data_IF_037391723541
#
_entry.id   IF_037391723541
#
_cell.length_a   1.000
_cell.length_b   1.000
_cell.length_c   1.000
_cell.angle_alpha   90.00
_cell.angle_beta   90.00
_cell.angle_gamma   90.00
#
_symmetry.space_group_name_H-M   'P 1'
#
loop_
_entity.id
_entity.type
_entity.pdbx_description
1 polymer ?
#
# COMPACT_ATOMS: atom_id res chain seq x y z
N UNK A 1 -8.87 -13.52 -8.49
CA UNK A 1 -7.57 -14.08 -7.75
C UNK A 1 -6.94 -14.35 -6.53
N UNK A 2 -6.61 -13.34 -5.89
CA UNK A 2 -6.14 -13.71 -4.35
C UNK A 2 -6.98 -14.33 -3.60
N UNK A 3 -8.23 -14.64 -3.63
CA UNK A 3 -9.44 -15.59 -2.79
C UNK A 3 -8.73 -16.89 -3.03
N UNK A 4 -8.37 -17.46 -4.35
CA UNK A 4 -7.74 -18.75 -4.40
C UNK A 4 -6.96 -18.97 -3.60
N UNK A 5 -5.85 -18.28 -3.76
CA UNK A 5 -4.72 -18.21 -3.02
C UNK A 5 -5.17 -18.77 -1.38
N UNK A 6 -5.68 -17.87 -0.56
CA UNK A 6 -5.99 -17.83 0.53
C UNK A 6 -6.83 -19.39 1.06
N UNK A 7 -7.35 -19.58 -0.54
CA UNK A 7 -7.68 -21.26 -0.17
C UNK A 7 -6.64 -22.25 -0.42
N UNK A 8 -5.60 -21.91 -1.38
CA UNK A 8 -4.64 -22.93 -1.59
C UNK A 8 -3.50 -22.93 -0.12
N UNK A 9 -3.77 -21.34 0.74
CA UNK A 9 -3.51 -21.98 1.70
C UNK A 9 -3.94 -22.37 3.35
N UNK A 10 -4.89 -22.93 2.84
CA UNK A 10 -5.81 -23.96 3.56
C UNK A 10 -7.06 -22.59 4.41
N UNK A 11 -6.95 -21.94 4.64
CA UNK A 11 -8.02 -20.80 4.85
C UNK A 11 -9.87 -20.92 4.52
N UNK A 12 -10.21 -21.43 5.86
CA UNK A 12 -11.69 -21.62 5.43
C UNK A 12 -11.74 -19.71 4.90
N UNK A 13 -12.40 -19.38 4.19
CA UNK A 13 -13.20 -18.22 3.56
C UNK A 13 -14.98 -18.46 3.97
N UNK A 14 -14.81 -17.49 4.94
CA UNK A 14 -16.49 -17.59 5.35
C UNK A 14 -17.10 -16.51 4.75
N UNK A 15 -16.54 -15.64 3.91
CA UNK A 15 -17.55 -14.73 3.51
C UNK A 15 -16.63 -14.44 1.72
N UNK A 16 -17.13 -13.95 0.58
CA UNK A 16 -16.49 -13.41 -0.22
C UNK A 16 -17.25 -11.84 -0.84
N UNK A 17 -17.14 -10.82 -0.58
CA UNK A 17 -17.62 -9.51 -0.87
C UNK A 17 -16.98 -9.18 -2.07
N UNK A 18 -17.49 -8.44 -3.13
CA UNK A 18 -17.46 -8.00 -4.19
C UNK A 18 -17.80 -6.23 -3.78
N UNK A 19 -16.58 -6.14 -3.65
CA UNK A 19 -16.67 -4.19 -3.57
C UNK A 19 -16.40 -3.19 -4.48
N UNK A 20 -15.74 -3.93 -5.29
CA UNK A 20 -14.75 -3.20 -6.48
C UNK A 20 -15.77 -2.70 -7.61
N UNK A 21 -16.25 -1.60 -7.90
CA UNK A 21 -17.23 -0.71 -9.02
C UNK A 21 -15.82 -0.70 -10.16
N UNK A 22 -16.86 -0.97 -11.30
CA UNK A 22 -16.06 -1.05 -12.61
C UNK A 22 -16.58 0.71 -12.72
N UNK A 23 -15.18 1.07 -13.41
CA UNK A 23 -14.80 2.13 -14.22
C UNK A 23 -13.60 2.83 -13.90
N UNK A 24 -12.70 2.32 -13.01
CA UNK A 24 -11.18 2.48 -12.77
C UNK A 24 -11.13 3.76 -12.71
N UNK A 25 -11.89 5.15 -12.22
CA UNK A 25 -11.81 6.20 -12.39
C UNK A 25 -12.34 6.95 -10.78
N UNK A 26 -11.70 7.87 -10.30
CA UNK A 26 -11.90 8.60 -8.97
C UNK A 26 -13.15 8.52 -8.45
N UNK A 27 -14.14 8.64 -9.35
CA UNK A 27 -15.83 8.21 -8.55
C UNK A 27 -15.87 6.70 -8.36
N UNK A 28 -15.79 5.81 -8.98
CA UNK A 28 -15.62 4.48 -8.85
C UNK A 28 -14.89 4.11 -7.87
N UNK A 29 -13.77 4.66 -7.42
CA UNK A 29 -12.62 4.79 -6.18
C UNK A 29 -13.69 4.54 -5.00
N UNK A 30 -14.22 5.70 -5.27
CA UNK A 30 -15.03 6.37 -3.70
C UNK A 30 -15.74 5.23 -3.42
N UNK A 31 -17.10 5.32 -4.47
CA UNK A 31 -18.25 4.27 -4.80
C UNK A 31 -17.89 2.87 -4.44
N UNK A 32 -16.86 2.45 -4.49
CA UNK A 32 -16.13 0.83 -4.12
C UNK A 32 -15.88 0.98 -2.08
N UNK A 33 -15.51 2.20 -1.82
CA UNK A 33 -15.57 2.44 -0.70
C UNK A 33 -16.65 2.20 0.27
N UNK A 34 -17.55 3.25 -0.22
CA UNK A 34 -19.14 3.13 0.21
C UNK A 34 -19.89 1.74 -0.10
N UNK A 35 -19.58 0.58 -1.10
CA UNK A 35 -20.37 -0.72 -1.40
C UNK A 35 -19.22 -1.43 -0.61
N UNK A 36 -18.12 -1.02 0.30
CA UNK A 36 -18.04 -2.23 1.21
C UNK A 36 -18.36 -1.80 2.38
N UNK A 37 -18.58 -0.25 2.70
CA UNK A 37 -19.15 -0.34 3.75
C UNK A 37 -20.68 -0.06 4.02
N UNK A 38 -21.29 -0.50 3.36
CA UNK A 38 -22.74 -1.35 3.29
C UNK A 38 -22.53 -2.64 3.37
N UNK A 39 -21.56 -3.17 3.07
CA UNK A 39 -21.57 -4.98 2.74
C UNK A 39 -20.83 -5.30 4.28
N UNK A 40 -20.01 -4.86 4.33
CA UNK A 40 -19.31 -5.14 5.97
C UNK A 40 -19.97 -5.47 7.33
N UNK A 41 -20.64 -4.57 7.27
CA UNK A 41 -21.59 -4.84 9.14
C UNK A 41 -22.49 -5.35 9.38
N UNK A 42 -23.44 -6.55 8.40
CA UNK A 42 -23.93 -7.08 8.19
C UNK A 42 -22.78 -8.93 8.36
N UNK A 43 -21.77 -8.50 7.69
CA UNK A 43 -20.64 -9.48 8.27
C UNK A 43 -20.09 -9.81 9.13
N UNK A 44 -19.71 -8.48 10.24
CA UNK A 44 -19.01 -8.38 11.12
C UNK A 44 -19.61 -9.01 11.90
N UNK A 45 -20.78 -8.25 12.21
CA UNK A 45 -21.95 -8.98 13.06
C UNK A 45 -22.32 -10.40 12.98
N UNK A 46 -22.09 -10.88 11.95
CA UNK A 46 -22.54 -12.52 11.63
C UNK A 46 -20.93 -12.89 12.64
N UNK A 47 -19.61 -12.43 11.86
CA UNK A 47 -18.28 -12.71 12.20
C UNK A 47 -18.28 -13.27 13.65
N UNK A 48 -18.63 -11.98 14.70
CA UNK A 48 -17.90 -11.38 15.72
C UNK A 48 -16.67 -11.17 15.77
N UNK A 49 -16.10 -10.75 15.24
CA UNK A 49 -14.29 -10.97 15.58
C UNK A 49 -13.91 -10.12 16.64
N UNK A 50 -13.23 -10.60 17.84
CA UNK A 50 -12.45 -9.56 18.70
C UNK A 50 -11.46 -8.75 18.23
N UNK A 51 -11.14 -9.02 16.83
CA UNK A 51 -10.00 -7.90 16.75
C UNK A 51 -9.91 -8.71 14.53
N UNK A 52 -9.82 -7.28 14.02
CA UNK A 52 -9.67 -7.06 12.65
C UNK A 52 -8.29 -6.58 12.68
N UNK A 53 -7.34 -7.56 11.33
CA UNK A 53 -6.39 -7.12 10.52
C UNK A 53 -6.47 -6.56 9.44
N UNK A 54 -6.15 -5.17 9.53
CA UNK A 54 -5.97 -4.29 8.49
C UNK A 54 -4.69 -4.28 7.56
N UNK A 55 -4.21 -3.86 6.38
CA UNK A 55 -3.07 -3.72 6.03
C UNK A 55 -2.74 -2.60 5.19
N UNK A 56 -2.07 -1.82 5.31
CA UNK A 56 -1.94 -0.51 4.47
C UNK A 56 -2.23 0.69 4.25
N UNK A 57 -2.68 1.00 3.12
CA UNK A 57 -2.76 2.02 3.00
C UNK A 57 -3.93 2.34 1.83
N UNK A 58 -5.19 1.61 0.68
CA UNK A 58 -5.53 1.38 -0.26
C UNK A 58 -6.83 1.65 0.38
N UNK A 59 -7.70 2.17 -0.43
CA UNK A 59 -8.61 3.25 -0.15
C UNK A 59 -9.52 1.64 0.44
N UNK A 60 -9.53 0.22 -0.07
CA UNK A 60 -10.47 -0.73 0.83
C UNK A 60 -9.87 -1.14 1.95
N UNK A 61 -9.01 -0.28 2.38
CA UNK A 61 -8.50 -0.96 3.54
C UNK A 61 -8.88 0.49 4.87
N UNK A 62 -9.37 1.65 4.68
CA UNK A 62 -9.75 2.63 4.96
C UNK A 62 -11.61 2.08 5.13
N UNK A 63 -11.86 1.59 4.09
CA UNK A 63 -13.53 0.80 4.53
C UNK A 63 -13.43 -0.13 5.83
N UNK A 64 -12.41 -0.69 5.55
CA UNK A 64 -12.06 -1.63 6.62
C UNK A 64 -11.85 -1.06 8.15
N UNK A 65 -10.89 -0.54 7.92
CA UNK A 65 -10.95 0.05 9.89
C UNK A 65 -11.86 1.19 9.66
N UNK A 66 -12.78 2.00 8.87
CA UNK A 66 -14.10 2.73 9.34
C UNK A 66 -15.61 1.84 10.12
N UNK A 67 -15.00 0.23 9.20
CA UNK A 67 -16.33 0.02 9.39
C UNK A 67 -16.38 -0.64 11.17
N UNK A 68 -14.94 -1.27 10.95
CA UNK A 68 -14.70 -1.76 12.58
C UNK A 68 -14.43 -1.02 13.26
N UNK A 69 -13.73 0.28 13.51
CA UNK A 69 -13.60 1.37 14.63
C UNK A 69 -15.24 1.56 14.95
N UNK A 70 -16.14 1.80 13.37
CA UNK A 70 -17.79 2.70 14.43
C UNK A 70 -18.48 1.36 14.80
N UNK A 71 -18.23 0.03 14.38
CA UNK A 71 -18.69 -1.17 14.97
C UNK A 71 -17.90 -1.66 16.79
N UNK A 72 -16.90 -0.96 16.90
CA UNK A 72 -16.52 -1.02 17.96
C UNK A 72 -15.39 -2.64 17.96
N UNK A 73 -15.23 -2.79 16.90
CA UNK A 73 -14.38 -4.28 16.89
C UNK A 73 -12.52 -3.78 16.97
N UNK A 74 -11.93 -3.87 17.63
CA UNK A 74 -10.60 -4.09 17.88
C UNK A 74 -9.78 -4.07 16.21
N UNK A 75 -8.70 -2.89 15.91
CA UNK A 75 -7.66 -3.13 14.93
C UNK A 75 -6.56 -3.30 15.55
N UNK A 76 -5.74 -4.18 14.22
CA UNK A 76 -4.32 -4.16 14.08
C UNK A 76 -3.72 -3.66 12.99
N UNK A 77 -3.44 -2.66 12.99
CA UNK A 77 -3.02 -1.84 11.41
C UNK A 77 -1.44 -2.38 11.24
N UNK A 78 -1.06 -3.05 10.03
CA UNK A 78 -0.22 -3.73 9.53
C UNK A 78 0.64 -2.06 8.10
N UNK A 79 1.61 -1.85 8.59
CA UNK A 79 2.30 -1.22 7.68
C UNK A 79 2.22 0.50 7.84
N UNK A 80 1.49 0.54 9.43
CA UNK A 80 1.29 2.32 9.77
C UNK A 80 2.76 3.31 9.66
N UNK A 81 2.87 4.43 9.63
CA UNK A 81 3.28 5.50 9.55
C UNK A 81 4.63 5.35 8.70
N UNK A 82 4.81 4.76 7.89
CA UNK A 82 5.43 4.67 6.46
C UNK A 82 4.84 6.06 5.07
N UNK A 83 5.79 6.88 4.50
CA UNK A 83 5.43 8.13 3.75
C UNK A 83 5.72 7.42 2.00
N UNK A 84 4.76 8.01 1.39
CA UNK A 84 4.86 7.50 0.00
C UNK A 84 4.56 8.61 -1.22
N UNK A 85 4.10 9.93 -0.56
CA UNK A 85 4.36 11.10 -1.21
C UNK A 85 3.17 11.00 -2.05
N UNK A 86 2.18 10.11 -2.12
CA UNK A 86 0.64 10.31 -2.61
C UNK A 86 -0.12 10.80 -1.54
N UNK A 87 -1.63 10.49 -2.02
CA UNK A 87 -2.65 10.39 -1.28
C UNK A 87 -2.52 8.85 -0.21
N UNK A 88 -2.56 8.03 -0.49
CA UNK A 88 -2.22 6.97 0.26
C UNK A 88 -1.15 7.11 1.55
N UNK A 89 -0.51 8.29 1.60
CA UNK A 89 -0.35 8.94 3.11
C UNK A 89 -1.68 9.14 3.96
N UNK A 90 -2.28 10.19 3.42
CA UNK A 90 -3.68 10.72 4.11
C UNK A 90 -4.72 9.47 4.63
N UNK A 91 -4.31 8.45 3.16
CA UNK A 91 -5.43 7.23 3.68
C UNK A 91 -4.41 6.54 4.73
N UNK A 92 -3.50 6.39 4.78
CA UNK A 92 -2.20 5.54 5.61
C UNK A 92 -2.56 6.06 7.08
N UNK A 93 -2.28 7.28 7.26
CA UNK A 93 -2.45 8.55 8.69
C UNK A 93 -4.12 8.04 9.05
N UNK A 94 -4.79 8.10 8.17
CA UNK A 94 -6.66 8.54 8.57
C UNK A 94 -7.08 7.17 9.46
N UNK A 95 -6.39 5.62 8.29
CA UNK A 95 -6.33 4.44 8.73
C UNK A 95 -5.85 4.34 10.64
N UNK A 96 -4.40 5.08 10.64
CA UNK A 96 -3.53 4.94 11.46
C UNK A 96 -4.47 5.71 13.08
N UNK A 97 -5.32 6.61 12.54
CA UNK A 97 -6.29 7.31 13.68
C UNK A 97 -7.34 6.32 14.36
N UNK A 98 -8.08 5.61 13.70
CA UNK A 98 -8.51 5.03 13.52
C UNK A 98 -8.59 3.17 14.19
N UNK A 99 -7.02 3.07 13.61
CA UNK A 99 -6.87 1.73 14.25
C UNK A 99 -6.47 1.62 16.13
N UNK A 100 -6.60 0.32 16.60
CA UNK A 100 -6.47 0.33 18.38
C UNK A 100 -4.88 0.01 18.50
N UNK A 101 -4.63 -0.61 17.59
CA UNK A 101 -2.67 -1.59 17.66
C UNK A 101 -2.35 -1.24 16.17
N UNK A 102 -0.78 -0.62 16.27
CA UNK A 102 -0.04 -0.87 15.28
C UNK A 102 1.04 -1.55 15.24
N UNK A 103 1.05 -2.09 14.01
CA UNK A 103 2.63 -2.61 13.88
C UNK A 103 3.22 -2.18 12.35
N UNK A 104 4.69 -1.09 12.66
CA UNK A 104 5.60 -0.85 12.12
C UNK A 104 6.23 -1.94 11.35
N UNK A 105 7.17 -1.40 9.98
CA UNK A 105 7.85 -2.29 9.94
C UNK A 105 9.80 -1.82 9.79
N UNK A 106 9.32 0.05 10.17
CA UNK A 106 11.01 0.46 10.47
C UNK A 106 10.67 1.46 11.73
N UNK A 107 12.32 1.60 12.55
CA UNK A 107 11.95 2.55 13.60
C UNK A 107 11.78 3.87 13.22
N UNK A 108 11.78 4.42 11.93
CA UNK A 108 11.36 6.04 11.26
C UNK A 108 9.71 6.09 11.47
N UNK A 109 9.45 4.89 10.71
CA UNK A 109 7.95 4.41 10.85
C UNK A 109 7.20 4.77 12.42
N UNK A 110 7.77 3.59 13.32
CA UNK A 110 7.78 4.18 14.45
C UNK A 110 7.34 5.50 15.62
N UNK A 111 8.74 5.98 14.86
CA UNK A 111 8.94 7.87 15.50
C UNK A 111 7.80 8.45 14.61
N UNK A 112 6.87 7.97 13.35
CA UNK A 112 5.81 8.35 12.69
C UNK A 112 4.62 8.38 13.46
N UNK A 113 4.35 7.47 13.97
CA UNK A 113 3.12 6.88 14.99
C UNK A 113 3.35 7.65 16.13
N UNK A 114 3.98 7.89 16.85
CA UNK A 114 4.20 8.42 18.12
C UNK A 114 4.11 9.69 17.63
N UNK A 115 4.78 10.51 16.45
CA UNK A 115 4.83 12.07 16.31
C UNK A 115 3.57 12.53 16.06
N UNK A 116 2.63 11.33 15.46
CA UNK A 116 1.10 11.82 15.21
C UNK A 116 0.24 11.25 16.47
N UNK A 117 0.84 10.87 17.69
CA UNK A 117 0.26 11.07 19.04
C UNK A 117 0.10 9.24 19.13
N UNK A 118 -0.12 8.47 19.13
CA UNK A 118 -0.18 6.85 18.61
C UNK A 118 0.62 7.08 20.02
N UNK A 119 -0.54 5.93 20.92
CA UNK A 119 0.36 5.54 21.86
C UNK A 119 1.33 4.47 21.70
N UNK A 120 2.38 4.37 22.73
CA UNK A 120 3.51 3.40 22.31
C UNK A 120 3.27 2.29 22.97
N UNK A 121 2.41 2.06 23.72
CA UNK A 121 2.25 0.78 24.34
C UNK A 121 1.33 0.01 23.48
N UNK A 122 0.59 0.29 22.61
CA UNK A 122 -0.26 -0.36 21.29
C UNK A 122 0.79 -0.11 20.17
N UNK A 123 1.91 -0.23 19.73
CA UNK A 123 3.00 0.03 18.75
C UNK A 123 3.50 -1.37 19.19
N UNK A 124 4.12 -2.21 17.91
CA UNK A 124 4.93 -3.29 17.57
C UNK A 124 5.36 -2.79 16.67
N UNK A 125 6.98 -2.41 16.82
CA UNK A 125 8.27 -2.72 16.04
C UNK A 125 8.23 -4.55 15.55
N UNK A 126 8.06 -4.47 14.25
CA UNK A 126 7.95 -6.12 13.96
C UNK A 126 8.98 -6.26 12.96
N UNK A 127 8.63 -5.00 12.14
CA UNK A 127 9.41 -5.68 10.44
C UNK A 127 8.16 -5.99 9.62
N UNK A 128 8.33 -5.94 8.33
CA UNK A 128 7.32 -6.32 7.00
C UNK A 128 7.41 -7.61 7.13
N UNK A 129 6.11 -8.45 7.36
CA UNK A 129 5.30 -9.98 7.19
C UNK A 129 6.43 -10.29 5.77
N UNK A 130 6.60 -9.22 4.42
CA UNK A 130 6.90 -9.74 3.37
C UNK A 130 8.10 -10.19 3.64
N UNK A 131 9.52 -9.66 4.59
CA UNK A 131 10.45 -10.34 5.13
C UNK A 131 10.74 -11.97 5.30
N UNK A 132 9.66 -12.14 6.19
CA UNK A 132 9.73 -13.45 6.68
C UNK A 132 9.81 -14.62 5.73
N UNK A 133 9.28 -13.77 4.18
CA UNK A 133 9.11 -14.89 2.96
C UNK A 133 10.41 -14.49 2.41
N UNK A 134 11.02 -13.56 2.11
CA UNK A 134 11.94 -12.89 1.41
C UNK A 134 13.66 -13.68 1.41
N UNK A 135 13.57 -13.88 2.55
CA UNK A 135 14.82 -13.97 3.82
C UNK A 135 14.66 -15.40 4.00
N UNK A 136 13.36 -15.92 3.87
CA UNK A 136 13.29 -18.15 4.07
C UNK A 136 13.10 -18.13 2.10
N UNK A 137 13.31 -17.69 1.41
CA UNK A 137 12.97 -18.14 -0.17
C UNK A 137 14.35 -18.52 -0.20
N UNK A 138 13.91 -20.23 -0.08
CA UNK A 138 15.15 -20.88 -0.62
C UNK A 138 15.43 -20.72 -2.28
N UNK A 139 16.04 -20.72 -2.51
CA UNK A 139 16.53 -20.88 -4.15
C UNK A 139 16.18 -21.97 -4.79
N UNK A 140 14.45 -22.35 -5.19
CA UNK A 140 13.88 -23.37 -5.75
C UNK A 140 14.60 -23.33 -7.21
N UNK A 141 13.83 -23.96 -8.46
CA UNK A 141 14.31 -23.79 -9.63
C UNK A 141 14.00 -22.52 -9.99
N UNK A 142 14.90 -21.91 -9.69
CA UNK A 142 14.35 -19.86 -10.21
C UNK A 142 14.22 -19.96 -11.47
N UNK A 143 15.69 -20.77 -11.84
CA UNK A 143 15.71 -20.68 -13.76
C UNK A 143 14.18 -20.93 -14.20
N UNK A 144 13.44 -22.14 -14.01
CA UNK A 144 12.33 -22.78 -13.96
C UNK A 144 10.97 -21.66 -14.26
N UNK A 145 10.91 -20.99 -12.95
CA UNK A 145 10.33 -19.86 -12.70
C UNK A 145 10.27 -18.49 -14.09
N UNK A 146 12.03 -18.25 -14.17
CA UNK A 146 12.48 -17.28 -15.06
C UNK A 146 11.85 -17.76 -16.16
N UNK A 147 12.02 -18.84 -17.02
CA UNK A 147 11.25 -19.54 -18.21
C UNK A 147 9.84 -19.53 -18.14
N UNK A 148 9.22 -19.73 -17.72
CA UNK A 148 8.03 -19.72 -17.63
C UNK A 148 7.40 -18.24 -17.25
N UNK A 149 7.68 -17.34 -17.05
CA UNK A 149 7.14 -16.28 -16.91
C UNK A 149 7.53 -15.35 -18.18
N UNK A 150 8.92 -15.56 -18.86
CA UNK A 150 10.17 -14.95 -19.47
C UNK A 150 9.85 -15.34 -20.94
N UNK A 151 10.19 -16.62 -20.86
CA UNK A 151 10.62 -17.18 -22.01
C UNK A 151 12.19 -18.01 -22.01
N UNK A 152 12.36 -19.24 -22.91
CA UNK A 152 13.43 -20.44 -22.93
C UNK A 152 14.70 -19.66 -22.55
N UNK A 153 14.83 -18.55 -23.71
CA UNK A 153 15.99 -18.38 -23.61
C UNK A 153 16.55 -17.26 -22.83
N UNK A 154 15.85 -16.54 -21.89
CA UNK A 154 16.11 -15.77 -20.84
C UNK A 154 16.87 -16.16 -19.90
N UNK A 155 17.99 -15.38 -19.38
CA UNK A 155 19.11 -15.85 -18.50
C UNK A 155 19.03 -14.78 -17.33
N UNK A 156 18.96 -15.68 -15.94
CA UNK A 156 19.22 -14.41 -15.07
C UNK A 156 20.37 -13.35 -14.93
N UNK A 157 19.61 -12.47 -14.34
CA UNK A 157 19.82 -10.72 -14.75
C UNK A 157 19.87 -10.50 -15.66
N UNK A 158 18.92 -10.81 -17.00
CA UNK A 158 19.28 -9.92 -18.38
C UNK A 158 18.00 -10.26 -18.81
N UNK A 159 16.88 -9.54 -17.70
CA UNK A 159 15.35 -9.24 -18.00
C UNK A 159 15.16 -8.31 -16.60
N UNK A 160 14.15 -7.39 -17.15
CA UNK A 160 13.59 -6.41 -16.74
C UNK A 160 12.14 -6.61 -15.76
N UNK A 161 11.81 -6.04 -14.67
CA UNK A 161 10.09 -6.70 -14.05
C UNK A 161 9.77 -5.27 -14.18
N UNK A 162 8.52 -4.49 -15.06
CA UNK A 162 8.49 -3.40 -14.96
C UNK A 162 6.93 -3.61 -14.20
N UNK A 163 6.58 -2.70 -13.51
CA UNK A 163 5.75 -2.47 -12.49
C UNK A 163 5.40 -1.07 -11.94
N UNK A 164 4.26 -0.55 -13.14
CA UNK A 164 3.87 1.19 -12.59
C UNK A 164 2.49 1.49 -12.48
N UNK A 165 2.12 2.09 -11.19
CA UNK A 165 1.16 2.33 -11.22
C UNK A 165 0.83 3.99 -11.41
N UNK A 166 -0.56 4.18 -11.44
CA UNK A 166 -1.09 5.75 -11.60
C UNK A 166 -0.99 6.18 -10.42
N UNK A 167 -1.04 7.55 -10.41
CA UNK A 167 -0.70 8.59 -9.36
C UNK A 167 -2.39 9.34 -9.40
N UNK A 168 -3.18 9.06 -8.62
CA UNK A 168 -4.76 9.29 -8.78
C UNK A 168 -4.72 10.80 -8.38
N UNK A 169 -3.96 12.24 -8.01
CA UNK A 169 -3.91 13.14 -8.13
C UNK A 169 -3.54 13.49 -9.63
N UNK A 170 -3.18 13.45 -10.30
CA UNK A 170 -2.58 13.06 -11.67
C UNK A 170 -1.90 12.41 -12.80
N UNK A 171 -3.78 11.64 -13.34
CA UNK A 171 -3.81 10.71 -13.96
C UNK A 171 -2.94 11.37 -15.52
N UNK A 172 -2.99 12.37 -16.32
CA UNK A 172 -2.58 12.64 -17.23
C UNK A 172 -0.81 12.54 -17.36
N UNK A 173 -0.15 13.35 -16.79
CA UNK A 173 1.10 13.03 -16.05
C UNK A 173 1.42 11.44 -16.35
N UNK A 174 0.86 10.99 -15.17
CA UNK A 174 0.49 9.43 -15.08
C UNK A 174 0.51 8.47 -16.56
N UNK A 175 -0.30 9.00 -17.15
CA UNK A 175 -0.09 8.22 -18.20
C UNK A 175 0.95 8.74 -19.79
N UNK A 176 0.88 9.78 -19.64
CA UNK A 176 2.55 10.66 -20.05
C UNK A 176 3.67 9.71 -20.10
N UNK A 177 3.80 9.96 -18.51
CA UNK A 177 5.39 8.73 -18.19
C UNK A 177 5.32 7.91 -17.98
N UNK A 178 4.34 6.81 -18.04
CA UNK A 178 3.94 5.32 -19.05
C UNK A 178 4.21 5.39 -20.31
N UNK A 179 3.78 5.93 -21.18
CA UNK A 179 3.74 6.32 -22.57
C UNK A 179 5.80 6.28 -22.89
N UNK A 180 6.09 7.40 -22.29
CA UNK A 180 7.90 7.09 -22.18
C UNK A 180 8.28 6.28 -21.75
N UNK A 181 7.96 5.66 -20.81
CA UNK A 181 8.59 4.68 -19.88
C UNK A 181 8.77 3.24 -20.73
N UNK A 182 7.46 3.19 -21.80
CA UNK A 182 7.18 1.98 -22.15
C UNK A 182 8.08 1.81 -24.05
N UNK A 183 8.35 3.36 -24.14
CA UNK A 183 9.00 3.46 -25.42
C UNK A 183 10.31 3.18 -25.15
N UNK A 184 11.02 3.61 -23.74
CA UNK A 184 12.69 3.20 -23.50
C UNK A 184 12.35 1.52 -22.96
N UNK A 185 11.65 1.61 -22.62
CA UNK A 185 12.22 0.01 -22.73
C UNK A 185 12.05 -0.60 -24.11
N UNK A 186 11.07 -0.52 -24.83
CA UNK A 186 10.98 -0.85 -26.27
C UNK A 186 12.46 -0.52 -27.11
N UNK A 187 13.13 0.35 -26.64
CA UNK A 187 14.04 1.13 -27.32
C UNK A 187 15.62 0.27 -26.89
N UNK A 188 15.29 -0.19 -25.27
CA UNK A 188 16.55 -0.65 -24.74
C UNK A 188 16.40 -2.29 -25.12
N UNK A 189 15.25 -2.48 -25.61
CA UNK A 189 15.26 -4.18 -26.34
C UNK A 189 15.63 -5.54 -25.55
N UNK A 190 15.71 -5.34 -23.96
CA UNK A 190 15.81 -6.62 -23.27
C UNK A 190 14.22 -6.75 -22.70
N UNK A 191 14.48 -8.13 -22.59
CA UNK A 191 13.39 -9.26 -22.30
C UNK A 191 12.45 -8.59 -21.06
N UNK A 192 11.41 -7.92 -21.06
CA UNK A 192 10.56 -7.10 -20.09
C UNK A 192 9.21 -7.96 -19.30
N UNK A 193 9.07 -8.71 -18.14
CA UNK A 193 8.18 -8.92 -17.71
C UNK A 193 7.10 -7.42 -17.39
N UNK A 194 6.22 -6.80 -18.02
CA UNK A 194 4.98 -5.63 -17.65
C UNK A 194 3.98 -6.23 -16.82
N UNK A 195 3.60 -5.79 -15.77
CA UNK A 195 2.68 -6.54 -15.16
C UNK A 195 1.69 -5.39 -14.67
N UNK A 196 0.27 -5.69 -14.95
CA UNK A 196 -0.63 -4.46 -15.14
C UNK A 196 -0.57 -3.47 -13.75
N UNK A 197 -1.31 -2.67 -13.74
CA UNK A 197 -1.17 -1.65 -12.54
C UNK A 197 -2.48 -2.13 -12.09
N UNK A 198 -2.71 -1.99 -10.39
CA UNK A 198 -3.44 -1.82 -9.47
C UNK A 198 -4.50 -1.86 -10.00
N UNK A 199 -6.40 -1.87 -9.23
CA UNK A 199 -7.50 -0.83 -9.74
C UNK A 199 -7.76 0.05 -9.03
N UNK A 200 -6.69 1.34 -9.18
CA UNK A 200 -6.71 2.40 -9.06
C UNK A 200 -7.20 3.04 -9.82
N UNK A 201 -7.73 4.78 -9.78
CA UNK A 201 -8.15 5.28 -10.74
C UNK A 201 -7.12 5.94 -11.78
N UNK A 202 -7.48 5.61 -13.07
CA UNK A 202 -6.62 5.50 -14.40
C UNK A 202 -5.98 4.60 -14.76
N UNK A 203 -6.43 3.32 -14.22
CA UNK A 203 -5.46 2.16 -14.33
C UNK A 203 -5.54 1.60 -15.70
N UNK A 204 -7.30 1.96 -16.40
CA UNK A 204 -8.06 1.42 -17.43
C UNK A 204 -7.17 2.13 -18.49
N UNK A 205 -6.90 3.26 -18.13
CA UNK A 205 -6.08 4.09 -19.33
C UNK A 205 -4.73 4.03 -19.42
N UNK A 206 -3.90 3.37 -18.66
CA UNK A 206 -2.33 2.79 -18.84
C UNK A 206 -2.91 1.42 -19.24
N UNK A 207 -3.49 0.63 -19.09
CA UNK A 207 -3.53 -0.72 -19.93
C UNK A 207 -4.13 -0.42 -21.58
N UNK A 208 -4.85 0.86 -21.65
CA UNK A 208 -4.96 1.62 -23.15
C UNK A 208 -3.68 1.69 -23.77
N UNK A 209 -2.83 2.29 -23.12
CA UNK A 209 -1.22 2.97 -23.25
C UNK A 209 -0.45 1.29 -23.74
N UNK A 210 -0.52 0.73 -22.56
CA UNK A 210 0.04 -1.11 -23.08
C UNK A 210 -0.50 -1.31 -24.54
N UNK A 211 -1.70 -1.27 -24.84
CA UNK A 211 -2.27 -1.65 -26.05
C UNK A 211 -2.29 -1.22 -27.62
N UNK A 212 -2.10 -0.06 -27.12
CA UNK A 212 -2.20 1.01 -28.28
C UNK A 212 -0.26 0.69 -28.89
N UNK A 213 0.48 0.45 -27.92
CA UNK A 213 2.42 0.40 -28.36
C UNK A 213 2.29 -1.21 -28.34
N UNK A 214 1.14 -1.93 -28.53
CA UNK A 214 1.63 -3.30 -29.21
C UNK A 214 2.55 -4.26 -27.71
N UNK A 215 2.48 -3.81 -27.03
CA UNK A 215 2.97 -4.31 -25.19
C UNK A 215 2.29 -6.36 -25.46
N UNK A 216 1.29 -6.05 -25.77
CA UNK A 216 0.90 -7.58 -25.30
C UNK A 216 0.88 -8.34 -26.52
N UNK A 217 1.56 -7.80 -27.28
CA UNK A 217 2.01 -8.83 -28.53
C UNK A 217 3.25 -8.87 -29.20
N UNK A 218 3.98 -7.78 -28.24
CA UNK A 218 5.52 -7.76 -28.78
C UNK A 218 6.28 -8.85 -28.03
N UNK A 219 7.11 -9.11 -29.33
CA UNK A 219 8.14 -10.43 -28.81
C UNK A 219 8.58 -10.59 -27.74
N UNK A 220 9.19 -9.68 -27.61
CA UNK A 220 10.46 -8.89 -26.22
C UNK A 220 9.37 -8.37 -24.88
N UNK A 221 8.12 -8.84 -24.77
CA UNK A 221 7.33 -8.36 -23.52
C UNK A 221 6.73 -9.33 -23.20
N UNK A 222 5.99 -9.62 -21.79
CA UNK A 222 5.53 -10.66 -21.19
C UNK A 222 4.22 -9.44 -20.51
N UNK A 223 2.89 -9.78 -21.12
CA UNK A 223 2.19 -8.66 -20.24
C UNK A 223 1.15 -9.74 -19.27
N UNK A 224 1.30 -9.72 -17.86
CA UNK A 224 0.44 -10.30 -17.03
C UNK A 224 -0.44 -9.22 -15.91
N UNK A 225 -1.15 -9.78 -15.13
CA UNK A 225 -1.97 -9.40 -14.51
C UNK A 225 -1.49 -9.64 -12.87
N UNK A 226 -0.75 -10.72 -12.44
CA UNK A 226 -0.82 -10.99 -11.51
C UNK A 226 0.45 -12.31 -11.52
N UNK A 227 1.61 -12.57 -10.89
CA UNK A 227 2.55 -13.52 -10.34
C UNK A 227 2.56 -14.10 -9.09
N UNK A 228 2.13 -15.19 -9.04
CA UNK A 228 1.96 -16.15 -7.13
C UNK A 228 3.62 -14.95 -6.75
N UNK A 229 3.34 -15.09 -5.29
CA UNK A 229 4.26 -14.25 -4.76
C UNK A 229 5.51 -15.09 -4.65
N UNK A 230 5.53 -16.46 -4.20
CA UNK A 230 6.24 -17.06 -3.89
C UNK A 230 7.85 -16.62 -5.20
N UNK A 231 6.65 -17.14 -6.63
CA UNK A 231 7.28 -16.79 -7.88
C UNK A 231 7.97 -15.56 -7.87
N UNK A 232 6.93 -14.47 -7.74
CA UNK A 232 7.41 -13.13 -8.14
C UNK A 232 8.80 -12.86 -7.34
N UNK A 233 8.54 -13.38 -5.70
CA UNK A 233 10.36 -12.81 -5.40
C UNK A 233 11.53 -13.65 -6.14
N UNK A 234 11.43 -14.83 -6.42
CA UNK A 234 12.22 -15.23 -7.80
C UNK A 234 12.50 -14.63 -8.86
N UNK A 235 11.56 -14.39 -9.58
CA UNK A 235 11.65 -12.90 -10.29
C UNK A 235 12.14 -11.57 -9.99
N UNK A 236 12.07 -10.80 -8.71
CA UNK A 236 13.07 -10.18 -8.72
C UNK A 236 14.04 -10.30 -7.80
N UNK A 237 14.46 -11.39 -7.60
CA UNK A 237 15.65 -11.47 -6.87
C UNK A 237 16.54 -11.57 -7.83
N UNK A 238 16.32 -11.99 -9.33
CA UNK A 238 17.16 -12.45 -10.59
C UNK A 238 17.29 -11.04 -11.46
N UNK A 239 16.26 -10.32 -11.13
CA UNK A 239 15.92 -9.59 -12.52
C UNK A 239 17.47 -8.61 -12.84
N UNK A 240 17.72 -8.28 -13.62
CA UNK A 240 18.52 -7.18 -14.52
C UNK A 240 18.34 -6.03 -13.64
N UNK A 241 17.21 -5.61 -14.08
CA UNK A 241 17.00 -4.55 -12.97
C UNK A 241 15.13 -4.31 -12.72
N UNK A 242 14.58 -3.59 -11.64
CA UNK A 242 12.80 -3.03 -11.54
C UNK A 242 12.61 -1.83 -12.05
N UNK A 243 11.94 -1.61 -12.94
CA UNK A 243 11.36 -0.42 -13.19
C UNK A 243 9.96 -0.38 -12.79
N UNK A 244 9.46 1.09 -12.35
CA UNK A 244 8.32 1.60 -12.48
C UNK A 244 7.90 2.51 -10.74
N UNK A 245 6.96 2.50 -9.96
CA UNK A 245 6.95 2.59 -8.92
C UNK A 245 6.37 2.24 -7.75
N UNK A 246 6.04 0.92 -7.65
CA UNK A 246 5.86 0.16 -7.30
C UNK A 246 6.82 0.01 -5.37
N UNK A 247 6.13 -0.37 -4.29
CA UNK A 247 6.74 -0.16 -2.83
C UNK A 247 7.63 -1.42 -2.95
N UNK A 248 7.15 -2.91 -3.63
CA UNK A 248 8.13 -4.10 -3.85
C UNK A 248 9.52 -3.63 -3.95
N UNK A 249 9.75 -2.22 -5.12
CA UNK A 249 11.43 -1.56 -5.58
C UNK A 249 11.88 -0.67 -4.52
N UNK A 250 10.89 -0.11 -3.53
CA UNK A 250 11.60 0.76 -2.84
C UNK A 250 11.79 0.02 -1.31
N UNK A 251 11.43 -1.13 -0.94
CA UNK A 251 10.56 -2.00 0.33
C UNK A 251 11.64 -3.30 0.22
N UNK A 252 11.29 -3.79 -0.68
CA UNK A 252 11.74 -5.55 -0.95
C UNK A 252 12.65 -5.84 -1.42
N UNK A 253 12.98 -5.73 -2.59
CA UNK A 253 14.18 -5.85 -3.32
C UNK A 253 15.56 -5.69 -3.75
N UNK A 254 15.55 -4.40 -2.18
CA UNK A 254 17.10 -4.49 -1.49
C UNK A 254 17.26 -5.58 -0.87
N UNK A 255 16.69 -6.63 -0.49
CA UNK A 255 16.80 -8.19 0.41
C UNK A 255 17.46 -8.96 -0.53
N UNK A 256 17.40 -8.26 -1.74
CA UNK A 256 18.83 -9.01 -3.29
C UNK A 256 19.54 -8.29 -3.45
N UNK A 257 19.50 -7.04 -3.30
CA UNK A 257 20.55 -6.04 -4.03
C UNK A 257 20.26 -5.89 -5.44
N UNK A 258 18.83 -5.92 -5.91
CA UNK A 258 18.42 -5.73 -7.24
C UNK A 258 18.47 -4.32 -7.50
N UNK A 259 18.93 -3.79 -8.58
CA UNK A 259 18.62 -2.67 -9.36
C UNK A 259 17.44 -1.93 -9.42
N UNK A 260 16.94 -0.94 -9.12
CA UNK A 260 15.96 -0.36 -8.96
C UNK A 260 15.84 1.32 -9.96
N UNK A 261 14.60 1.39 -10.10
CA UNK A 261 14.48 3.03 -10.98
C UNK A 261 13.11 3.12 -10.83
N UNK A 262 13.33 4.40 -9.67
CA UNK A 262 11.65 4.41 -9.32
C UNK A 262 11.26 5.68 -10.06
N UNK A 263 10.41 5.73 -10.91
CA UNK A 263 9.77 6.87 -11.59
C UNK A 263 8.79 7.69 -10.60
N UNK A 264 8.69 8.94 -11.30
CA UNK A 264 7.73 9.87 -10.85
C UNK A 264 7.42 9.90 -9.45
N UNK A 265 6.25 10.67 -8.47
CA UNK A 265 6.38 11.33 -7.31
C UNK A 265 5.75 10.22 -6.58
N UNK A 266 5.67 9.15 -6.94
CA UNK A 266 4.84 7.93 -5.80
C UNK A 266 6.38 7.69 -5.38
N UNK A 267 6.18 6.94 -3.89
CA UNK A 267 7.67 6.37 -3.08
C UNK A 267 8.35 7.79 -2.48
N UNK A 268 8.13 9.15 -2.75
CA UNK A 268 8.83 9.99 -2.28
C UNK A 268 8.71 10.09 -0.98
N UNK A 269 9.81 10.31 -0.52
CA UNK A 269 10.08 9.80 1.19
C UNK A 269 9.76 8.36 1.81
N UNK A 270 9.68 7.21 1.00
CA UNK A 270 10.02 6.19 1.37
C UNK A 270 11.79 5.94 2.12
N UNK A 271 11.77 5.24 2.62
CA UNK A 271 13.15 4.95 3.35
C UNK A 271 14.05 3.56 2.24
N UNK A 272 15.19 4.26 1.36
CA UNK A 272 15.44 3.58 0.80
C UNK A 272 17.07 3.07 0.59
N UNK A 273 17.73 1.89 0.19
CA UNK A 273 19.02 1.44 -0.28
C UNK A 273 19.69 1.95 -1.49
N UNK A 274 20.86 1.79 -1.48
CA UNK A 274 21.81 2.25 -2.75
C UNK A 274 21.11 1.89 -4.00
N UNK A 275 20.64 1.17 -4.00
CA UNK A 275 19.86 -0.05 -5.12
C UNK A 275 18.83 0.78 -5.66
N UNK A 276 18.45 2.02 -5.23
CA UNK A 276 17.32 2.88 -6.03
C UNK A 276 17.42 3.91 -6.44
N UNK A 277 17.38 4.05 -8.07
CA UNK A 277 17.70 5.55 -8.44
C UNK A 277 16.28 5.96 -9.18
N UNK A 278 16.49 7.28 -8.13
CA UNK A 278 14.97 7.90 -8.26
C UNK A 278 15.01 8.88 -9.55
N UNK A 279 14.20 8.84 -10.41
CA UNK A 279 13.73 9.43 -11.37
C UNK A 279 12.63 10.40 -11.34
N UNK A 280 12.43 11.37 -10.66
CA UNK A 280 11.11 12.11 -10.44
C UNK A 280 10.42 12.91 -11.43
N UNK A 281 11.00 13.48 -11.98
CA UNK A 281 10.84 13.79 -13.31
C UNK A 281 11.04 13.00 -15.07
N UNK A 282 10.27 12.24 -15.09
CA UNK A 282 10.34 11.58 -16.34
C UNK A 282 9.72 12.24 -17.35
N UNK A 283 9.98 12.89 -17.83
CA UNK A 283 9.27 13.50 -18.82
C UNK A 283 9.62 13.56 -19.99
N UNK A 284 11.16 13.05 -20.12
CA UNK A 284 11.76 12.50 -21.62
C UNK A 284 12.28 10.97 -21.52
N UNK A 285 11.68 10.38 -22.67
CA UNK A 285 12.27 9.19 -23.08
C UNK A 285 14.12 8.58 -22.79
N UNK A 286 14.54 9.83 -22.98
CA UNK A 286 15.96 10.09 -22.83
C UNK A 286 16.75 9.84 -21.49
N UNK A 287 15.79 10.40 -20.58
CA UNK A 287 15.76 10.35 -19.23
C UNK A 287 15.74 8.76 -18.87
N UNK A 288 14.83 8.19 -19.10
CA UNK A 288 14.65 6.94 -18.34
C UNK A 288 15.48 5.97 -19.15
N UNK A 289 15.77 5.98 -20.48
CA UNK A 289 16.66 5.38 -21.22
C UNK A 289 17.92 5.18 -20.87
N UNK A 290 18.11 6.48 -20.24
CA UNK A 290 19.46 6.33 -19.44
C UNK A 290 19.77 5.85 -17.95
N UNK A 291 18.98 5.81 -17.68
CA UNK A 291 18.48 5.21 -16.07
C UNK A 291 18.37 3.76 -15.96
N UNK A 292 17.49 3.50 -17.46
CA UNK A 292 18.10 2.08 -17.78
C UNK A 292 19.48 1.59 -18.07
N UNK A 293 20.35 2.35 -18.91
CA UNK A 293 21.67 1.88 -18.82
C UNK A 293 22.79 2.15 -17.81
N UNK A 294 22.33 2.79 -16.95
CA UNK A 294 23.02 3.12 -15.23
C UNK A 294 22.39 1.95 -14.67
N UNK A 295 21.39 1.58 -14.91
CA UNK A 295 20.96 0.36 -13.81
C UNK A 295 20.84 -1.30 -14.00
N UNK A 296 20.50 -1.23 -15.66
CA UNK A 296 20.50 -2.72 -16.16
C UNK A 296 21.65 -3.70 -15.30
N UNK A 297 21.56 -4.58 -15.19
CA UNK A 297 23.00 -5.71 -14.89
C UNK A 297 23.64 -4.94 -13.89
N UNK A 298 23.24 -4.04 -12.79
CA UNK A 298 23.73 -3.58 -11.66
C UNK A 298 23.73 -5.18 -10.41
N UNK A 299 24.60 -4.99 -9.63
CA UNK A 299 24.20 -5.57 -8.24
C UNK A 299 24.40 -4.87 -7.07
N UNK A 300 23.98 -4.77 -5.78
CA UNK A 300 23.94 -3.75 -5.12
C UNK A 300 24.08 -4.72 -3.53
N UNK A 301 24.43 -4.77 -2.75
CA UNK A 301 24.57 -5.19 -0.87
C UNK A 301 23.29 -5.59 -0.94
N UNK A 302 22.85 -6.70 -0.12
CA UNK A 302 21.73 -6.77 0.09
C UNK A 302 21.39 -6.20 1.58
N UNK A 303 19.93 -5.36 1.77
CA UNK A 303 19.81 -4.63 2.59
C UNK A 303 18.78 -5.32 3.48
N UNK A 304 18.37 -4.82 4.74
CA UNK A 304 17.28 -5.37 5.61
C UNK A 304 16.74 -4.25 6.11
N UNK A 305 16.68 -3.52 5.42
CA UNK A 305 15.62 -2.09 6.06
C UNK A 305 14.65 -2.14 7.00
N UNK A 306 13.38 -2.94 6.37
CA UNK A 306 11.97 -2.93 6.34
C UNK A 306 12.00 -4.25 6.95
N UNK A 307 12.38 -5.25 7.70
CA UNK A 307 12.73 -6.68 8.25
C UNK A 307 13.78 -7.56 8.63
N UNK A 308 13.36 -8.38 9.37
CA UNK A 308 14.48 -9.24 9.66
C UNK A 308 14.03 -10.28 9.53
N UNK A 309 13.13 -10.82 8.97
CA UNK A 309 12.42 -12.14 8.80
C UNK A 309 11.67 -12.83 9.57
N UNK A 310 11.50 -12.34 11.02
CA UNK A 310 10.85 -13.02 12.27
C UNK A 310 9.69 -12.10 12.69
N UNK A 311 8.50 -11.18 11.55
CA UNK A 311 8.17 -10.36 12.22
C UNK A 311 6.41 -11.68 12.52
N UNK A 312 6.28 -12.57 11.69
CA UNK A 312 5.31 -13.16 11.94
C UNK A 312 4.88 -13.62 13.79
N UNK A 313 5.96 -14.18 14.38
CA UNK A 313 6.04 -14.13 15.53
C UNK A 313 6.04 -13.18 16.44
N UNK A 314 6.33 -12.07 16.48
CA UNK A 314 6.03 -10.93 16.89
C UNK A 314 4.95 -10.53 17.23
N UNK A 315 4.16 -10.28 15.91
CA UNK A 315 2.75 -10.06 16.00
C UNK A 315 1.96 -11.08 16.84
N UNK A 316 2.49 -12.64 16.90
CA UNK A 316 1.43 -13.62 17.34
C UNK A 316 1.21 -13.43 18.46
N UNK A 317 2.87 -13.36 19.27
CA UNK A 317 2.85 -12.93 20.73
C UNK A 317 2.03 -11.74 21.27
N UNK A 318 2.26 -10.21 20.29
CA UNK A 318 1.37 -9.01 20.56
C UNK A 318 0.09 -9.42 20.44
N UNK A 319 -0.42 -9.97 20.00
CA UNK A 319 -1.64 -10.20 19.81
C UNK A 319 -2.19 -11.41 20.52
N UNK A 320 -2.04 -12.17 21.46
CA UNK A 320 -1.67 -12.60 22.91
C UNK A 320 -1.92 -12.19 24.25
N UNK A 321 -1.08 -10.88 23.67
CA UNK A 321 -0.64 -9.99 25.31
C UNK A 321 -2.01 -9.13 25.47
N UNK A 322 -2.90 -8.78 24.17
CA UNK A 322 -4.31 -7.95 23.95
C UNK A 322 -4.88 -8.20 25.28
N UNK A 323 -5.35 -7.67 25.92
CA UNK A 323 -6.91 -8.03 27.10
C UNK A 323 -7.95 -7.23 26.59
N UNK A 324 -8.63 -8.57 26.57
CA UNK A 324 -10.28 -8.03 25.74
C UNK A 324 -10.90 -7.40 26.36
N UNK A 325 -10.91 -7.18 27.88
CA UNK A 325 -11.13 -6.25 29.00
C UNK A 325 -10.78 -4.99 28.64
N UNK A 326 -9.64 -4.71 28.57
CA UNK A 326 -9.54 -3.17 28.67
C UNK A 326 -10.45 -2.52 27.91
N UNK A 327 -10.94 -0.91 27.78
CA UNK A 327 -11.84 0.37 26.97
C UNK A 327 -11.10 0.16 25.99
N UNK A 328 -12.06 -0.09 25.02
CA UNK A 328 -12.46 0.11 23.86
C UNK A 328 -11.37 1.34 22.96
N UNK A 329 -12.33 2.49 23.83
CA UNK A 329 -12.15 3.51 23.68
C UNK A 329 -10.59 4.36 23.18
N UNK A 330 -10.07 4.58 22.71
CA UNK A 330 -8.90 5.07 21.48
C UNK A 330 -8.42 6.47 21.91
N UNK A 331 -7.11 6.68 22.83
CA UNK A 331 -6.80 7.96 23.04
C UNK A 331 -5.64 8.55 22.17
N UNK A 332 -5.73 9.48 21.82
CA UNK A 332 -4.23 10.10 21.29
C UNK A 332 -3.21 11.06 22.36
N UNK A 333 -2.23 10.29 22.37
CA UNK A 333 -1.36 10.80 23.39
C UNK A 333 -0.75 12.28 22.78
N UNK A 334 -1.41 13.31 22.82
CA UNK A 334 -1.04 14.49 22.61
C UNK A 334 0.09 14.82 23.70
N UNK A 335 0.82 15.87 23.54
CA UNK A 335 2.10 16.21 24.81
C UNK A 335 0.87 16.92 26.06
N UNK A 336 1.10 16.58 26.79
CA UNK A 336 0.23 17.61 27.99
C UNK A 336 0.34 18.78 27.51
N UNK A 337 -0.88 19.29 27.10
CA UNK A 337 -1.11 20.96 26.36
C UNK A 337 -0.98 21.62 28.17
N UNK A 338 -0.54 22.76 28.22
CA UNK A 338 -0.35 23.59 29.58
C UNK A 338 -2.22 23.90 29.74
N UNK A 339 -2.03 23.66 31.73
CA UNK A 339 -3.60 23.92 31.70
C UNK A 339 -3.76 25.17 31.39
N UNK A 340 -5.15 24.65 30.33
CA UNK A 340 -5.89 26.23 30.35
C UNK A 340 -6.60 26.47 31.34
N UNK A 341 -6.56 27.92 31.29
CA UNK A 341 -7.62 28.75 33.02
C UNK A 341 -8.85 28.15 32.59
N UNK A 342 -9.22 27.36 31.50
CA UNK A 342 -10.78 27.12 31.37
C UNK A 342 -11.51 26.10 31.78
N UNK A 343 -12.60 26.43 33.13
CA UNK A 343 -13.25 25.79 33.50
C UNK A 343 -13.61 24.74 32.81
N UNK A 344 -14.13 23.15 32.97
CA UNK A 344 -14.85 22.52 31.81
C UNK A 344 -15.93 22.76 32.00
N UNK A 345 -16.96 21.98 30.73
CA UNK A 345 -18.47 22.67 30.34
C UNK A 345 -19.19 21.49 31.42
N UNK A 346 -18.72 20.46 31.90
CA UNK A 346 -19.31 19.17 32.54
C UNK A 346 -19.11 19.85 34.11
N UNK A 347 -18.01 20.43 34.59
CA UNK A 347 -18.60 20.96 35.85
C UNK A 347 -19.10 22.26 36.20
N UNK A 348 -19.20 22.96 35.30
CA UNK A 348 -20.02 24.09 34.76
C UNK A 348 -21.47 23.62 34.83
N UNK A 349 -21.96 22.81 33.96
CA UNK A 349 -23.32 22.09 33.30
C UNK A 349 -23.52 20.97 34.49
N UNK A 350 -23.12 20.53 35.62
CA UNK A 350 -23.34 19.95 37.02
C UNK A 350 -24.19 20.99 38.14
N UNK A 351 -23.28 22.43 37.82
CA UNK A 351 -23.94 23.78 38.42
C UNK A 351 -24.92 24.49 37.58
N UNK A 352 -25.17 24.71 36.56
CA UNK A 352 -25.89 25.18 35.42
C UNK A 352 -26.81 24.42 34.83
N UNK A 353 -28.06 23.64 35.28
CA UNK A 353 -29.08 22.99 34.42
C UNK A 353 -29.85 24.20 34.66
N UNK A 354 -29.62 24.70 33.16
CA UNK A 354 -30.94 25.23 32.36
C UNK A 354 -30.36 25.90 30.77
N UNK A 355 -30.69 25.45 29.76
CA UNK A 355 -30.85 25.90 28.48
C UNK A 355 -29.27 25.73 28.01
N UNK A 356 -28.83 24.59 26.99
CA UNK A 356 -28.69 24.09 25.68
C UNK A 356 -28.55 23.11 25.45
N UNK A 357 -28.75 22.81 23.65
CA UNK A 357 -29.43 22.08 23.05
C UNK A 357 -28.15 20.92 21.96
N UNK A 358 -29.23 20.35 22.96
CA UNK A 358 -28.48 18.68 22.64
C UNK A 358 -28.21 18.76 20.81
N UNK A 359 -27.54 18.12 20.25
CA UNK A 359 -26.90 17.95 18.64
C UNK A 359 -27.30 15.96 18.96
N UNK A 360 -27.92 15.68 19.61
CA UNK A 360 -28.92 14.17 19.58
C UNK A 360 -29.96 14.13 18.01
N UNK A 361 -29.95 14.78 17.15
CA UNK A 361 -30.47 14.61 16.27
C UNK A 361 -30.74 13.54 15.03
N UNK A 362 -31.51 12.72 15.20
CA UNK A 362 -32.00 11.76 14.45
C UNK A 362 -32.26 11.79 13.00
N UNK A 363 -31.62 12.79 12.17
CA UNK A 363 -32.33 13.24 10.92
C UNK A 363 -31.00 13.85 10.45
N UNK A 364 -29.80 13.41 10.16
CA UNK A 364 -28.54 14.14 9.04
C UNK A 364 -29.05 14.43 7.81
N UNK A 365 -29.15 15.61 7.64
CA UNK A 365 -29.42 16.63 6.27
C UNK A 365 -27.88 16.94 5.83
N UNK A 366 -27.34 16.20 5.26
CA UNK A 366 -26.02 16.64 4.03
C UNK A 366 -26.22 16.98 2.83
N UNK A 367 -25.84 18.57 3.25
CA UNK A 367 -25.59 19.15 2.19
C UNK A 367 -24.18 19.45 1.52
N UNK A 368 -23.99 19.06 0.37
CA UNK A 368 -22.44 19.29 0.08
C UNK A 368 -22.44 20.27 -1.16
N UNK A 369 -21.67 21.34 -0.40
CA UNK A 369 -21.39 22.90 -1.54
C UNK A 369 -20.33 22.63 -2.25
N UNK A 370 -20.38 22.75 -3.24
CA UNK A 370 -18.49 22.53 -4.25
C UNK A 370 -18.59 24.67 -4.63
N UNK A 371 -17.36 25.01 -4.48
CA UNK A 371 -16.85 26.27 -4.82
C UNK A 371 -15.81 25.75 -5.97
N UNK A 372 -15.90 26.38 -6.88
CA UNK A 372 -14.74 26.37 -7.16
C UNK A 372 -13.93 27.25 -7.24
N UNK A 373 -12.93 27.27 -6.98
CA UNK A 373 -12.53 28.96 -6.55
C UNK A 373 -11.01 28.72 -7.60
N UNK A 374 -11.26 30.01 -8.71
CA UNK A 374 -10.71 30.76 -9.20
C UNK A 374 -9.56 31.45 -8.18
N UNK A 375 -8.30 30.42 -7.73
CA UNK A 375 -7.15 30.94 -6.98
C UNK A 375 -6.42 31.94 -8.52
N UNK A 376 -6.43 33.03 -8.55
CA UNK A 376 -6.04 33.95 -9.60
C UNK A 376 -4.16 33.65 -8.83
#
# INVERSE_FOLDING_TARGET
>A
NTYRMIEQDDFDIHTRLHTIVRGEDEAAMVESVGLALVKLPDVLNRLKPDIMIVHGDRFDALALATSAALMNIRILHIEGGEVSGTIDDSIRHAITKLAHYHVCCTRSAEQHLIAMCEDHDRILLAGCPSYDKLLSAKNKDYMSVIRMWLGEDVKTRDYIVALQHPVTTDIKHSIKMFELTLDALISFNKRTLVLFPNVDAGSKEMVRVMRKKGIEHHPNFRAVKHVPFDQFIQLVAHAGCMIGNSSCGVREVGAFGTPVINLGTRQTGRETGENVLHVRDADTQDKILHALQLQFGKQYPCSKIYGDGNAVPRILKFLKSIDLKEPLQKKFCFPPVKDNISQDIDHILETQSALAVDLGGTNLRVAVVSMKVNIL
#
